data_IF_849190494357
#
_entry.id   IF_849190494357
#
_cell.length_a   1.000
_cell.length_b   1.000
_cell.length_c   1.000
_cell.angle_alpha   90.00
_cell.angle_beta   90.00
_cell.angle_gamma   90.00
#
_symmetry.space_group_name_H-M   'P 1'
#
loop_
_entity.id
_entity.type
_entity.pdbx_description
1 polymer ?
#
# COMPACT_ATOMS: atom_id res chain seq x y z
N UNK A 1 7.75 -15.43 -7.90
CA UNK A 1 7.03 -14.58 -7.58
C UNK A 1 7.98 -13.38 -7.12
N UNK A 2 8.31 -13.79 -5.98
CA UNK A 2 9.54 -12.81 -5.19
C UNK A 2 11.32 -12.46 -5.84
N UNK A 3 11.56 -13.18 -7.13
CA UNK A 3 12.35 -12.34 -7.86
C UNK A 3 11.83 -12.17 -8.76
N UNK A 4 10.79 -12.10 -9.67
CA UNK A 4 9.94 -10.85 -10.36
C UNK A 4 9.70 -9.35 -9.56
N UNK A 5 9.65 -10.06 -8.45
CA UNK A 5 8.95 -8.53 -7.58
C UNK A 5 10.82 -7.55 -7.09
N UNK A 6 11.96 -8.38 -6.69
CA UNK A 6 13.09 -7.79 -6.74
C UNK A 6 13.14 -7.03 -7.91
N UNK A 7 13.07 -7.93 -8.85
CA UNK A 7 13.49 -7.09 -10.38
C UNK A 7 13.00 -6.13 -10.59
N UNK A 8 11.71 -6.10 -10.50
CA UNK A 8 10.92 -4.75 -10.81
C UNK A 8 11.07 -3.83 -9.60
N UNK A 9 11.72 -3.95 -8.09
CA UNK A 9 12.15 -3.52 -7.25
C UNK A 9 13.47 -2.10 -7.88
N UNK A 10 14.25 -3.24 -8.38
CA UNK A 10 15.37 -2.83 -8.86
C UNK A 10 15.27 -1.89 -9.92
N UNK A 11 14.15 -2.22 -11.09
CA UNK A 11 13.92 -1.32 -11.78
C UNK A 11 13.31 0.20 -11.70
N UNK A 12 12.73 0.26 -10.46
CA UNK A 12 12.00 1.29 -9.68
C UNK A 12 13.47 2.82 -9.26
N UNK A 13 14.57 1.12 -8.51
CA UNK A 13 15.60 2.22 -7.70
C UNK A 13 16.55 2.67 -9.05
N UNK A 14 17.02 2.06 -10.34
CA UNK A 14 17.06 2.50 -11.19
C UNK A 14 16.84 3.95 -12.25
N UNK A 15 15.10 4.15 -11.78
CA UNK A 15 14.54 5.75 -12.05
C UNK A 15 13.74 4.73 -13.08
N UNK A 16 13.96 3.31 -13.59
CA UNK A 16 13.09 2.56 -14.86
C UNK A 16 11.61 1.88 -14.44
N UNK A 17 10.95 3.07 -13.75
CA UNK A 17 8.96 3.12 -13.26
C UNK A 17 8.29 2.41 -13.76
N UNK A 18 8.31 2.83 -15.59
CA UNK A 18 7.84 1.97 -16.62
C UNK A 18 7.93 0.73 -17.04
N UNK A 19 9.24 -0.03 -16.61
CA UNK A 19 9.50 -1.19 -16.93
C UNK A 19 8.67 -2.06 -15.53
N UNK A 20 9.22 -1.40 -14.15
CA UNK A 20 8.31 -2.07 -12.92
C UNK A 20 7.35 -2.00 -13.27
N UNK A 21 6.75 -1.15 -13.68
CA UNK A 21 5.26 -1.30 -14.12
C UNK A 21 4.42 -2.46 -14.89
N UNK A 22 5.32 -2.31 -15.95
CA UNK A 22 5.15 -3.98 -16.51
C UNK A 22 5.18 -5.01 -16.13
N UNK A 23 5.83 -5.26 -15.64
CA UNK A 23 6.33 -6.29 -14.63
C UNK A 23 4.90 -6.64 -13.96
N UNK A 24 4.63 -5.45 -12.72
CA UNK A 24 3.81 -5.57 -11.82
C UNK A 24 2.22 -6.23 -12.63
N UNK A 25 2.09 -5.40 -14.09
CA UNK A 25 0.87 -5.79 -14.65
C UNK A 25 1.02 -6.97 -14.93
N UNK A 26 2.03 -7.74 -15.63
CA UNK A 26 2.06 -9.29 -16.35
C UNK A 26 1.73 -10.39 -14.74
N UNK A 27 2.31 -10.26 -13.86
CA UNK A 27 2.49 -10.55 -12.23
C UNK A 27 1.20 -10.25 -11.66
N UNK A 28 0.39 -9.49 -12.21
CA UNK A 28 -1.39 -9.32 -12.09
C UNK A 28 -2.37 -9.82 -12.33
N UNK A 29 -1.44 -9.86 -14.12
CA UNK A 29 -2.39 -10.91 -14.87
C UNK A 29 -2.68 -12.49 -14.15
N UNK A 30 -1.04 -12.47 -14.13
CA UNK A 30 -0.93 -14.17 -13.37
C UNK A 30 -1.68 -14.63 -12.21
N UNK A 31 -1.69 -13.32 -11.23
CA UNK A 31 -2.70 -13.58 -10.32
C UNK A 31 -4.24 -13.46 -10.40
N UNK A 32 -4.71 -12.83 -11.08
CA UNK A 32 -6.07 -13.12 -11.72
C UNK A 32 -6.67 -14.54 -12.18
N UNK A 33 -5.75 -14.95 -13.34
CA UNK A 33 -5.68 -16.08 -13.87
C UNK A 33 -5.57 -17.33 -12.93
N UNK A 34 -4.91 -17.17 -11.77
CA UNK A 34 -4.94 -18.00 -10.96
C UNK A 34 -5.97 -18.03 -9.80
N UNK A 35 -6.50 -17.17 -9.50
CA UNK A 35 -7.38 -16.61 -8.41
C UNK A 35 -6.41 -16.47 -6.94
N UNK A 36 -5.22 -16.21 -7.02
CA UNK A 36 -4.31 -16.17 -5.94
C UNK A 36 -4.66 -14.83 -5.30
N UNK A 37 -5.24 -14.32 -4.39
CA UNK A 37 -5.48 -13.35 -3.56
C UNK A 37 -4.29 -12.73 -3.08
N UNK A 38 -3.25 -13.44 -2.72
CA UNK A 38 -2.06 -13.37 -2.07
C UNK A 38 -1.13 -12.45 -2.53
N UNK A 39 -0.90 -13.06 -3.76
CA UNK A 39 -0.32 -12.82 -5.25
C UNK A 39 -0.94 -10.88 -5.57
N UNK A 40 -2.22 -11.48 -5.52
CA UNK A 40 -2.65 -10.47 -5.95
C UNK A 40 -2.52 -9.06 -5.29
N UNK A 41 -2.37 -8.92 -3.51
CA UNK A 41 -2.25 -7.99 -2.71
C UNK A 41 -0.95 -7.42 -2.61
N UNK A 42 0.47 -8.47 -3.00
CA UNK A 42 1.68 -8.09 -2.73
C UNK A 42 1.82 -7.39 -4.21
N UNK A 43 1.70 -8.17 -5.49
CA UNK A 43 1.63 -7.45 -6.66
C UNK A 43 0.95 -5.81 -6.26
N UNK A 44 -0.41 -5.91 -6.26
CA UNK A 44 -0.59 -4.12 -6.02
C UNK A 44 -0.37 -3.27 -4.99
N UNK A 45 -0.05 -3.67 -3.76
CA UNK A 45 1.29 -3.31 -2.88
C UNK A 45 2.27 -2.31 -3.79
N UNK A 46 2.88 -2.90 -4.52
CA UNK A 46 4.15 -2.57 -5.33
C UNK A 46 3.70 -1.63 -6.39
N UNK A 47 3.17 -2.16 -7.06
CA UNK A 47 2.29 -1.37 -8.42
C UNK A 47 2.00 0.21 -7.71
N UNK A 48 1.21 0.00 -7.13
CA UNK A 48 0.92 1.38 -6.30
C UNK A 48 2.37 2.21 -5.80
N UNK A 49 3.48 1.67 -5.62
CA UNK A 49 4.61 2.57 -5.11
C UNK A 49 5.51 3.25 -6.52
N UNK A 50 5.21 2.19 -7.45
CA UNK A 50 5.51 2.43 -8.87
C UNK A 50 4.72 3.57 -9.41
N UNK A 51 3.33 3.85 -9.41
CA UNK A 51 2.85 4.83 -10.05
C UNK A 51 2.89 6.12 -9.58
N UNK A 52 3.36 7.41 -10.09
CA UNK A 52 3.50 8.19 -9.73
C UNK A 52 2.03 9.43 -9.32
N UNK A 53 1.10 9.07 -9.92
CA UNK A 53 -0.17 10.14 -10.07
C UNK A 53 -0.44 9.08 -8.80
N UNK A 54 -1.07 10.07 -7.81
CA UNK A 54 -2.07 9.86 -6.43
C UNK A 54 -3.42 9.28 -6.83
N UNK A 55 -3.64 9.02 -7.77
CA UNK A 55 -5.02 8.38 -8.27
C UNK A 55 -4.57 7.23 -8.46
N UNK A 56 -4.13 6.85 -9.22
CA UNK A 56 -3.26 5.41 -9.54
C UNK A 56 -2.86 4.47 -8.51
N UNK A 57 -2.29 5.53 -7.38
CA UNK A 57 -1.64 4.62 -6.40
C UNK A 57 -2.84 4.34 -5.20
N UNK A 58 -3.77 5.58 -5.28
CA UNK A 58 -4.68 5.22 -4.29
C UNK A 58 -5.28 3.97 -4.99
N UNK A 59 -6.20 4.11 -6.58
CA UNK A 59 -6.45 2.72 -7.27
C UNK A 59 -5.99 1.11 -6.72
N UNK A 60 -4.15 1.44 -7.11
CA UNK A 60 -3.62 0.16 -6.59
C UNK A 60 -3.69 0.04 -5.25
N UNK A 61 -3.21 0.81 -4.19
CA UNK A 61 -3.48 0.11 -2.99
C UNK A 61 -4.97 -0.01 -2.67
N UNK A 62 -6.09 0.54 -2.89
CA UNK A 62 -7.45 -0.33 -2.57
C UNK A 62 -7.60 -1.66 -3.32
N UNK A 63 -7.05 -2.22 -4.44
CA UNK A 63 -6.53 -3.13 -5.11
C UNK A 63 -6.05 -4.26 -3.82
N UNK A 64 -4.79 -3.56 -3.27
CA UNK A 64 -4.21 -4.30 -2.47
C UNK A 64 -4.82 -5.03 -1.26
N UNK A 65 -5.70 -3.48 -0.15
CA UNK A 65 -6.50 -3.63 0.34
C UNK A 65 -7.79 -4.79 0.31
N UNK A 66 -8.59 -4.77 -0.68
CA UNK A 66 -9.30 -5.89 -1.11
C UNK A 66 -8.88 -7.16 -0.84
N UNK A 67 -7.47 -7.25 -1.37
CA UNK A 67 -7.30 -8.62 -2.21
C UNK A 67 -6.62 -8.98 -0.27
N UNK A 68 -6.24 -8.26 0.26
CA UNK A 68 -5.65 -8.85 1.69
C UNK A 68 -6.93 -8.64 2.85
N UNK A 69 -7.94 -8.55 2.55
CA UNK A 69 -9.59 -8.69 2.96
C UNK A 69 -9.69 -9.94 3.03
N UNK A 70 -9.69 -10.27 1.02
CA UNK A 70 -10.32 -11.34 0.82
C UNK A 70 -9.28 -13.20 1.41
N UNK A 71 -7.83 -12.97 1.24
CA UNK A 71 -7.23 -13.55 2.07
C UNK A 71 -7.71 -13.88 3.71
N UNK A 72 -7.82 -12.91 4.01
CA UNK A 72 -7.68 -13.08 5.53
C UNK A 72 -7.56 -14.11 6.58
N UNK A 73 -6.16 -14.15 6.41
CA UNK A 73 -5.58 -15.15 6.92
C UNK A 73 -4.00 -14.58 7.82
N UNK A 74 -3.66 -15.31 8.43
CA UNK A 74 -2.03 -14.42 9.15
C UNK A 74 -0.59 -14.17 7.88
N UNK A 75 -0.87 -14.09 7.03
CA UNK A 75 0.09 -14.11 5.75
C UNK A 75 -0.25 -12.41 5.25
N UNK A 76 -1.00 -12.05 5.74
CA UNK A 76 -1.67 -10.07 4.86
C UNK A 76 -1.66 -9.30 6.24
N UNK A 77 -1.69 -9.99 7.19
CA UNK A 77 -1.48 -9.08 8.78
C UNK A 77 -0.71 -7.72 8.67
N UNK A 78 0.51 -8.50 8.66
CA UNK A 78 1.76 -7.44 8.33
C UNK A 78 1.33 -6.22 7.31
N UNK A 79 0.65 -6.77 6.22
CA UNK A 79 0.01 -5.30 5.33
C UNK A 79 -0.70 -4.20 5.90
N UNK A 80 -1.91 -4.81 6.25
CA UNK A 80 -2.78 -3.58 6.96
C UNK A 80 -2.06 -2.50 7.61
N UNK A 81 -1.43 -2.38 8.68
CA UNK A 81 -0.78 -1.31 9.03
C UNK A 81 -0.42 -0.37 7.83
N UNK A 82 0.33 -0.82 6.91
CA UNK A 82 1.10 -0.78 5.65
C UNK A 82 -0.01 0.22 4.62
N UNK A 83 -1.01 -0.33 4.37
CA UNK A 83 -1.81 -0.37 3.13
C UNK A 83 -3.16 1.01 3.79
N UNK A 84 -3.44 0.65 5.04
CA UNK A 84 -4.09 1.85 5.65
C UNK A 84 -3.15 3.27 5.46
N UNK A 85 -2.18 3.19 5.89
CA UNK A 85 -0.63 4.46 6.22
C UNK A 85 -1.12 4.75 5.14
N UNK A 86 -0.86 4.41 3.84
CA UNK A 86 -0.52 4.82 2.85
C UNK A 86 -1.71 5.78 1.71
N UNK A 87 -3.27 4.18 2.53
CA UNK A 87 -4.30 5.17 1.73
C UNK A 87 -4.56 6.33 2.37
N UNK A 88 -4.85 6.33 3.64
CA UNK A 88 -4.49 8.09 4.20
C UNK A 88 -3.76 9.25 3.78
N UNK A 89 -2.50 8.75 3.38
CA UNK A 89 -1.48 9.85 2.92
C UNK A 89 -2.09 10.12 1.37
N UNK A 90 -2.43 9.11 0.50
CA UNK A 90 -3.08 9.48 -0.93
C UNK A 90 -4.16 10.19 -0.63
N UNK A 91 -5.03 9.94 -0.07
CA UNK A 91 -6.48 10.53 0.62
C UNK A 91 -5.67 12.47 0.91
N UNK A 92 -5.25 12.44 1.27
CA UNK A 92 -4.53 14.08 2.36
C UNK A 92 -3.84 14.63 0.68
N UNK A 93 -3.11 14.30 0.12
CA UNK A 93 -2.53 14.73 -0.78
C UNK A 93 -3.52 14.62 -2.31
N UNK A 94 -4.43 14.28 -2.05
CA UNK A 94 -6.06 14.32 -3.07
C UNK A 94 -6.89 15.60 -2.48
N UNK A 95 -6.64 15.76 -1.07
CA UNK A 95 -7.54 17.03 -0.56
C UNK A 95 -8.54 16.47 0.14
N UNK A 96 -8.46 15.12 0.35
CA UNK A 96 -9.89 13.80 0.85
C UNK A 96 -9.34 13.92 2.39
N UNK A 97 -9.73 15.08 3.15
CA UNK A 97 -9.37 15.02 4.59
C UNK A 97 -10.20 13.76 5.74
N UNK A 98 -11.07 13.98 5.15
CA UNK A 98 -12.12 12.94 6.00
C UNK A 98 -11.80 11.55 5.51
N UNK A 99 -11.40 10.77 4.43
CA UNK A 99 -11.12 9.53 4.46
C UNK A 99 -10.00 9.21 4.50
N UNK A 100 -8.67 10.50 4.72
CA UNK A 100 -7.30 9.95 4.83
C UNK A 100 -7.29 9.97 6.84
N UNK A 101 -8.67 10.71 7.54
CA UNK A 101 -8.60 10.15 8.88
C UNK A 101 -8.83 9.07 8.81
N UNK A 102 -9.90 8.70 8.36
CA UNK A 102 -10.63 7.40 8.94
C UNK A 102 -10.11 5.86 8.28
N UNK A 103 -8.84 6.42 7.37
CA UNK A 103 -7.84 5.20 7.10
C UNK A 103 -6.79 5.28 8.25
N UNK A 104 -6.34 6.55 8.86
CA UNK A 104 -5.41 7.02 9.52
C UNK A 104 -5.71 5.88 10.99
N UNK A 105 -6.86 6.45 11.30
CA UNK A 105 -7.56 5.76 12.60
C UNK A 105 -8.05 4.11 12.54
N UNK A 106 -7.97 3.31 11.25
CA UNK A 106 -7.46 2.14 11.40
C UNK A 106 -6.31 1.86 11.07
N UNK A 107 -5.41 2.68 10.64
CA UNK A 107 -4.03 2.10 10.40
C UNK A 107 -3.52 2.20 11.87
N UNK A 108 -4.20 3.44 12.81
CA UNK A 108 -3.39 3.25 14.24
C UNK A 108 -4.05 2.34 14.64
N UNK A 109 -5.14 1.37 14.81
CA UNK A 109 -6.05 0.60 15.73
C UNK A 109 -5.16 -0.86 15.29
N UNK A 110 -4.58 -0.78 14.02
CA UNK A 110 -4.18 -2.58 13.37
C UNK A 110 -2.38 -1.74 13.44
N UNK A 111 -1.57 -0.83 14.21
CA UNK A 111 -0.49 -0.27 14.33
C UNK A 111 0.55 -1.56 15.00
N UNK A 112 -0.25 -2.39 15.91
CA UNK A 112 0.30 -3.03 16.69
C UNK A 112 1.02 -4.60 16.23
N UNK A 113 0.30 -4.84 14.91
CA UNK A 113 0.77 -5.56 13.60
C UNK A 113 2.20 -5.24 13.06
N UNK A 114 2.69 -4.17 13.44
CA UNK A 114 4.46 -3.96 12.95
C UNK A 114 4.87 -4.51 14.00
N UNK A 115 6.11 -4.73 13.15
CA UNK A 115 7.33 -5.16 13.44
C UNK A 115 7.86 -4.07 14.06
N UNK A 116 8.90 -4.04 15.47
CA UNK A 116 9.79 -3.48 15.84
C UNK A 116 11.23 -3.25 15.19
N UNK A 117 11.31 -3.23 13.86
CA UNK A 117 11.82 -2.94 12.67
C UNK A 117 11.83 -1.49 12.14
N UNK A 118 13.09 -0.96 11.00
CA UNK A 118 13.12 0.25 10.69
C UNK A 118 12.01 0.30 9.74
N UNK A 119 11.21 -0.67 9.04
CA UNK A 119 10.02 -0.67 8.42
C UNK A 119 8.95 -0.33 9.29
N UNK A 120 9.07 -0.72 10.54
CA UNK A 120 7.76 -0.84 11.29
C UNK A 120 7.61 0.61 11.99
N UNK A 121 9.01 1.31 11.85
CA UNK A 121 8.84 2.44 12.84
C UNK A 121 8.66 3.92 11.32
N UNK A 122 8.98 3.44 10.45
CA UNK A 122 8.81 4.24 8.96
C UNK A 122 6.84 4.42 8.90
N UNK A 123 6.40 3.34 8.86
CA UNK A 123 4.74 3.11 9.12
C UNK A 123 4.40 3.94 10.27
N UNK A 124 4.45 3.57 11.29
CA UNK A 124 4.24 4.11 12.36
C UNK A 124 4.35 5.88 12.38
N UNK A 125 5.20 6.30 12.32
CA UNK A 125 5.97 7.78 11.31
C UNK A 125 5.00 7.94 11.08
N UNK A 126 4.60 7.44 9.32
CA UNK A 126 3.66 7.90 8.54
C UNK A 126 2.04 7.91 9.41
N UNK A 127 1.94 6.85 9.54
CA UNK A 127 0.59 6.97 10.85
C UNK A 127 -0.01 8.47 11.38
N UNK A 128 1.16 8.61 12.44
CA UNK A 128 0.96 9.59 12.87
C UNK A 128 1.21 10.97 12.12
N UNK A 129 1.73 11.57 11.17
CA UNK A 129 1.99 12.58 10.40
C UNK A 129 0.66 12.28 9.91
N UNK A 130 -0.19 11.39 9.23
CA UNK A 130 -1.48 11.70 8.79
C UNK A 130 -2.42 12.20 9.64
N UNK A 131 -2.36 11.40 10.99
CA UNK A 131 -3.46 11.86 11.69
C UNK A 131 -2.87 13.07 12.24
N UNK A 132 -2.08 13.72 12.55
CA UNK A 132 -1.96 15.52 12.88
C UNK A 132 -2.31 16.15 11.68
N UNK A 133 -2.06 15.88 10.21
CA UNK A 133 -2.60 16.86 9.29
C UNK A 133 -3.81 16.85 9.00
N UNK A 134 -4.46 15.51 9.10
CA UNK A 134 -6.22 15.90 9.03
C UNK A 134 -7.06 16.06 10.10
N UNK A 135 -5.98 15.74 11.45
CA UNK A 135 -6.74 17.28 13.13
C UNK A 135 -6.91 19.02 12.60
N UNK A 136 -5.30 19.79 11.92
CA UNK A 136 -5.18 20.74 11.48
C UNK A 136 -6.09 21.12 10.51
N UNK A 137 -6.52 20.31 9.53
CA UNK A 137 -7.73 20.65 8.71
C UNK A 137 -9.11 20.87 9.19
N UNK A 138 -9.60 20.41 10.27
CA UNK A 138 -10.96 20.74 11.00
C UNK A 138 -10.79 21.87 12.25
N UNK A 139 -10.15 22.65 12.40
CA UNK A 139 -10.15 23.79 12.96
C UNK A 139 -10.00 24.83 12.41
#
# INVERSE_FOLDING_TARGET
MLEKINHAQGQVLNGDREGAQRLYIEMWDEALRTEDQYQACVVAHFMAHACTEPGEQLLWHQRALKAAEAVGDERVQGFFPSLYANLGEICLRLGDHEQARAYASRAQGVAHLLQDDGYGRMIASLIERVLQATEKSGA
#
